data_IF_653831792273
#
_entry.id   IF_653831792273
#
_cell.length_a   1.000
_cell.length_b   1.000
_cell.length_c   1.000
_cell.angle_alpha   90.00
_cell.angle_beta   90.00
_cell.angle_gamma   90.00
#
_symmetry.space_group_name_H-M   'P 1'
#
loop_
_entity.id
_entity.type
_entity.pdbx_description
1 polymer ?
#
# COMPACT_ATOMS: atom_id res chain seq x y z
N UNK A 1 6.94 7.80 -4.57
CA UNK A 1 6.89 6.95 -3.70
C UNK A 1 5.42 6.75 -3.46
N UNK A 2 4.45 7.88 -3.22
CA UNK A 2 3.25 8.20 -2.78
C UNK A 2 2.00 6.95 -3.88
N UNK A 3 2.48 7.19 -5.23
CA UNK A 3 1.50 6.75 -5.90
C UNK A 3 1.92 5.27 -5.75
N UNK A 4 3.47 4.41 -5.80
CA UNK A 4 3.56 3.31 -5.88
C UNK A 4 3.27 2.63 -4.08
N UNK A 5 3.46 3.13 -3.44
CA UNK A 5 3.02 3.20 -2.13
C UNK A 5 1.21 2.44 -1.93
N UNK A 6 0.45 3.68 -2.81
CA UNK A 6 -0.77 3.92 -2.24
C UNK A 6 -1.72 2.15 -3.57
N UNK A 7 -1.05 2.43 -4.23
CA UNK A 7 -1.41 1.17 -5.39
C UNK A 7 -0.72 -0.42 -5.13
N UNK A 8 0.43 -0.35 -4.43
CA UNK A 8 0.43 -1.50 -3.88
C UNK A 8 -0.10 -1.95 -2.58
N UNK A 9 -0.70 -0.63 -1.48
CA UNK A 9 -1.80 -1.10 -0.93
C UNK A 9 -3.28 -1.10 -1.20
N UNK A 10 -3.65 -1.22 -2.53
CA UNK A 10 -4.46 -1.28 -2.93
C UNK A 10 -4.46 -2.94 -3.89
N UNK A 11 -3.07 -3.44 -3.81
CA UNK A 11 -3.13 -4.60 -4.55
C UNK A 11 -3.14 -5.94 -3.42
N UNK A 12 -2.58 -5.05 -1.81
CA UNK A 12 -2.14 -6.41 -1.16
C UNK A 12 -3.65 -6.66 -0.48
N UNK A 13 -4.67 -5.42 -0.53
CA UNK A 13 -6.18 -5.45 -0.11
C UNK A 13 -6.66 -6.32 -0.99
N UNK A 14 -6.86 -6.47 -2.39
CA UNK A 14 -7.22 -7.17 -3.44
C UNK A 14 -6.51 -8.65 -3.44
N UNK A 15 -5.81 -9.20 -2.99
CA UNK A 15 -4.81 -10.44 -2.84
C UNK A 15 -4.63 -10.90 -1.37
N UNK A 16 -5.39 -10.24 -0.52
CA UNK A 16 -5.84 -10.79 0.73
C UNK A 16 -7.66 -11.20 0.74
N UNK A 17 -8.15 -10.23 -0.03
CA UNK A 17 -9.45 -10.84 0.09
C UNK A 17 -9.68 -11.92 -1.32
N UNK A 18 -8.85 -12.10 -2.06
CA UNK A 18 -9.39 -13.26 -3.27
C UNK A 18 -8.71 -14.67 -2.32
N UNK A 19 -7.48 -14.44 -1.38
CA UNK A 19 -7.01 -15.53 -0.62
C UNK A 19 -7.96 -16.05 0.42
N UNK A 20 -9.15 -15.27 1.23
CA UNK A 20 -10.67 -15.42 2.20
C UNK A 20 -11.01 -16.02 1.50
N UNK A 21 -11.46 -16.22 0.53
CA UNK A 21 -12.51 -16.49 -0.66
C UNK A 21 -12.43 -18.21 -0.81
N UNK A 22 -10.97 -18.76 -0.60
CA UNK A 22 -10.73 -20.50 -0.67
C UNK A 22 -9.42 -20.39 -1.96
N UNK A 23 -9.87 -21.63 -2.66
CA UNK A 23 -8.94 -21.99 -3.38
C UNK A 23 -8.48 -20.88 -4.96
N UNK A 24 -8.94 -19.71 -4.55
CA UNK A 24 -8.84 -19.02 -5.84
C UNK A 24 -7.67 -18.78 -6.27
N UNK A 25 -6.15 -18.55 -5.50
CA UNK A 25 -4.83 -17.98 -5.15
C UNK A 25 -3.82 -19.56 -5.00
N UNK A 26 -3.04 -19.85 -5.27
CA UNK A 26 -1.94 -20.83 -4.60
C UNK A 26 -1.22 -19.98 -3.95
N UNK A 27 -0.84 -20.68 -2.68
CA UNK A 27 0.19 -20.07 -1.38
C UNK A 27 1.47 -19.49 -2.27
N UNK A 28 2.07 -20.08 -3.65
CA UNK A 28 3.25 -19.13 -4.09
C UNK A 28 3.09 -17.91 -5.25
N UNK A 29 1.55 -17.84 -5.22
CA UNK A 29 1.06 -16.49 -5.84
C UNK A 29 1.08 -15.34 -5.07
N UNK A 30 0.60 -15.83 -3.66
CA UNK A 30 0.21 -14.87 -2.70
C UNK A 30 1.53 -14.39 -2.30
N UNK A 31 2.08 -14.84 -2.29
CA UNK A 31 3.60 -14.72 -1.78
C UNK A 31 4.80 -13.92 -2.79
N UNK A 32 4.36 -14.50 -3.92
CA UNK A 32 5.16 -13.64 -5.53
C UNK A 32 4.23 -12.28 -5.23
N UNK A 33 3.20 -12.11 -5.65
CA UNK A 33 2.32 -10.52 -5.12
C UNK A 33 2.51 -10.25 -4.31
N UNK A 34 2.93 -10.54 -2.71
CA UNK A 34 2.50 -10.03 -1.60
C UNK A 34 3.91 -9.08 -1.05
N UNK A 35 4.91 -10.25 -1.13
CA UNK A 35 6.33 -9.95 -0.50
C UNK A 35 7.71 -9.59 -1.82
N UNK A 36 7.39 -10.32 -3.09
CA UNK A 36 7.78 -10.79 -3.99
C UNK A 36 7.40 -8.56 -4.83
N UNK A 37 6.41 -8.77 -5.44
CA UNK A 37 6.00 -7.79 -6.18
C UNK A 37 5.39 -6.74 -5.46
N UNK A 38 4.89 -6.76 -4.55
CA UNK A 38 4.49 -5.44 -3.66
C UNK A 38 6.03 -5.00 -2.42
N UNK A 39 6.14 -5.97 -2.19
CA UNK A 39 7.81 -5.74 -1.28
C UNK A 39 8.33 -5.07 -2.42
N UNK A 40 9.22 -5.13 -3.81
CA UNK A 40 10.16 -4.47 -4.66
C UNK A 40 9.05 -3.07 -5.08
N UNK A 41 7.98 -2.89 -5.56
CA UNK A 41 7.28 -1.94 -5.92
C UNK A 41 7.06 -0.80 -4.77
N UNK A 42 6.50 -0.78 -3.97
CA UNK A 42 6.33 -0.36 -2.59
C UNK A 42 7.76 0.30 -1.99
N UNK A 43 7.81 1.86 -1.36
CA UNK A 43 9.47 1.62 -0.65
C UNK A 43 8.54 2.45 0.56
N UNK A 44 9.42 2.15 2.00
CA UNK A 44 9.24 2.98 3.24
C UNK A 44 10.27 3.81 3.09
N UNK A 45 11.69 3.06 2.87
CA UNK A 45 12.65 3.86 3.05
C UNK A 45 12.78 5.23 2.12
N UNK A 46 12.24 5.28 1.36
CA UNK A 46 12.13 6.47 0.63
C UNK A 46 11.32 7.66 0.79
N UNK A 47 10.18 7.18 1.28
CA UNK A 47 8.92 7.67 1.87
C UNK A 47 9.94 8.21 3.04
N UNK A 48 10.14 7.21 3.84
CA UNK A 48 10.74 8.19 5.35
C UNK A 48 12.03 9.76 4.86
N UNK A 49 13.18 9.21 4.37
CA UNK A 49 13.55 9.89 3.54
C UNK A 49 13.29 11.23 3.28
N UNK A 50 12.27 11.21 2.17
CA UNK A 50 11.61 12.43 1.88
C UNK A 50 11.00 12.67 3.12
N UNK A 51 10.11 12.94 3.55
CA UNK A 51 10.10 12.85 5.53
C UNK A 51 10.47 14.07 5.50
N UNK A 52 12.21 13.55 6.03
CA UNK A 52 13.32 13.37 6.74
C UNK A 52 13.56 14.44 6.11
N UNK A 53 13.39 14.88 4.76
CA UNK A 53 14.09 16.35 3.85
C UNK A 53 12.55 17.43 4.08
N UNK A 54 11.55 17.18 4.33
CA UNK A 54 10.63 18.13 4.36
C UNK A 54 10.92 18.33 6.12
N UNK A 55 11.21 18.14 7.00
CA UNK A 55 11.48 18.86 7.89
C UNK A 55 12.84 19.38 8.30
N UNK A 56 13.99 19.17 7.96
CA UNK A 56 15.12 19.48 7.64
C UNK A 56 14.67 20.90 7.19
N UNK A 57 13.76 21.18 6.06
CA UNK A 57 13.43 22.14 5.62
C UNK A 57 12.08 23.37 5.91
N UNK A 58 12.39 23.26 7.28
CA UNK A 58 11.18 23.61 8.08
C UNK A 58 9.81 23.62 7.97
N UNK A 59 9.09 22.30 6.46
CA UNK A 59 8.18 22.21 6.25
C UNK A 59 7.31 21.62 6.64
N UNK A 60 6.97 21.50 8.16
CA UNK A 60 6.24 21.05 8.76
C UNK A 60 5.42 20.34 8.37
N UNK A 61 4.38 21.48 7.95
CA UNK A 61 2.99 21.27 7.10
C UNK A 61 2.43 20.35 5.87
N UNK A 62 3.66 20.36 5.09
CA UNK A 62 3.68 19.27 4.17
C UNK A 62 4.46 17.55 4.28
N UNK A 63 5.09 17.86 5.00
CA UNK A 63 5.46 16.28 5.61
C UNK A 63 4.25 15.67 7.19
N UNK A 64 3.19 16.69 7.92
CA UNK A 64 2.00 16.36 8.23
C UNK A 64 1.49 15.51 6.97
N UNK A 65 0.96 16.40 6.21
CA UNK A 65 0.17 16.02 4.19
C UNK A 65 0.78 14.80 4.28
N UNK A 66 1.91 14.60 3.87
CA UNK A 66 2.51 13.20 3.22
C UNK A 66 2.55 12.33 4.44
N UNK A 67 2.90 12.49 5.36
CA UNK A 67 2.84 11.59 6.20
C UNK A 67 1.41 10.62 6.97
N UNK A 68 0.61 11.81 7.14
CA UNK A 68 -0.65 11.57 7.73
C UNK A 68 -1.82 10.82 6.51
N UNK A 69 -1.47 11.83 5.28
CA UNK A 69 -2.23 11.57 3.87
C UNK A 69 -1.70 9.79 3.51
N UNK A 70 -0.31 9.76 3.48
CA UNK A 70 0.08 7.88 3.26
C UNK A 70 -0.37 7.22 4.05
N UNK A 71 -0.56 7.31 5.08
CA UNK A 71 -1.10 6.28 6.50
C UNK A 71 -2.50 6.64 5.92
N UNK A 72 -3.43 7.63 6.20
CA UNK A 72 -5.15 7.14 5.86
C UNK A 72 -5.38 6.95 4.50
N UNK A 73 -4.38 7.28 2.97
CA UNK A 73 -5.46 6.56 2.05
C UNK A 73 -4.32 5.70 2.04
N UNK A 74 -3.53 5.08 2.54
CA UNK A 74 -2.95 3.42 2.34
C UNK A 74 -3.78 2.57 2.95
N UNK A 75 -4.55 3.63 3.96
CA UNK A 75 -5.26 2.08 4.53
C UNK A 75 -6.56 2.16 4.05
N UNK A 76 -7.10 3.32 3.76
CA UNK A 76 -8.53 3.29 2.95
C UNK A 76 -7.85 2.03 1.35
N UNK A 77 -6.95 2.54 0.72
CA UNK A 77 -6.79 2.10 -0.55
C UNK A 77 -6.86 0.42 -0.42
N UNK A 78 -6.40 -0.46 0.77
CA UNK A 78 -6.53 -1.18 0.97
C UNK A 78 -7.74 -1.91 1.35
N UNK A 79 -8.76 -1.29 2.05
CA UNK A 79 -10.19 -1.02 1.94
C UNK A 79 -10.91 -1.16 1.25
N UNK A 80 -10.68 -0.62 -0.38
CA UNK A 80 -11.05 -0.54 -1.25
C UNK A 80 -10.68 -1.59 -2.12
N UNK A 81 -9.58 -2.12 -2.00
CA UNK A 81 -9.31 -3.24 -2.79
C UNK A 81 -10.01 -4.55 -2.32
N UNK A 82 -10.10 -4.26 -1.05
CA UNK A 82 -10.89 -5.31 -0.39
C UNK A 82 -12.40 -6.13 -1.01
N UNK A 83 -13.23 -4.43 -0.49
CA UNK A 83 -14.32 -4.33 -0.99
C UNK A 83 -14.59 -4.68 -2.44
N UNK A 84 -13.52 -3.95 -2.92
CA UNK A 84 -13.99 -4.79 -4.75
C UNK A 84 -14.18 -5.86 -5.16
N UNK A 85 -13.14 -6.73 -4.80
CA UNK A 85 -13.15 -7.77 -4.45
C UNK A 85 -14.61 -8.67 -4.09
N UNK A 86 -14.94 -8.18 -2.48
CA UNK A 86 -16.14 -9.06 -2.31
C UNK A 86 -17.16 -8.44 -2.57
N UNK A 87 -17.53 -7.65 -3.33
CA UNK A 87 -18.60 -6.84 -4.11
C UNK A 87 -18.86 -7.40 -5.83
N UNK A 88 -17.74 -7.28 -6.22
CA UNK A 88 -17.51 -8.05 -8.03
C UNK A 88 -17.48 -9.25 -8.42
N UNK A 89 -16.31 -9.82 -7.51
CA UNK A 89 -15.88 -11.15 -7.39
C UNK A 89 -16.66 -12.26 -6.36
#
# INVERSE_FOLDING_TARGET
TFIANMLGCFIIGIVYAITERGNLMSPEWRIFLTVGFCGGFTTFSSFAYNNLNLLKDNSIFYLLLNAGGSLFLGILAVYIGIILVRTFI
#
